data_IF_951803584535
#
_entry.id   IF_951803584535
#
_cell.length_a   1.000
_cell.length_b   1.000
_cell.length_c   1.000
_cell.angle_alpha   90.00
_cell.angle_beta   90.00
_cell.angle_gamma   90.00
#
_symmetry.space_group_name_H-M   'P 1'
#
loop_
_entity.id
_entity.type
_entity.pdbx_description
1 polymer ?
#
# COMPACT_ATOMS: atom_id res chain seq x y z
N UNK A 1 7.81 -6.55 -36.88
CA UNK A 1 7.33 -6.78 -35.82
C UNK A 1 7.76 -5.38 -34.96
N UNK A 2 7.74 -4.62 -34.40
CA UNK A 2 8.67 -3.76 -33.58
C UNK A 2 8.45 -3.47 -32.67
N UNK A 3 9.47 -4.05 -31.95
CA UNK A 3 9.33 -4.38 -30.41
C UNK A 3 9.32 -2.57 -29.97
N UNK A 4 8.23 -2.14 -28.98
CA UNK A 4 7.98 -1.05 -28.72
C UNK A 4 8.60 -1.15 -27.19
N UNK A 5 9.92 -0.83 -27.64
CA UNK A 5 10.94 -0.32 -26.14
C UNK A 5 10.04 0.60 -25.17
N UNK A 6 9.71 -0.07 -24.49
CA UNK A 6 9.51 0.59 -22.94
C UNK A 6 10.66 1.42 -22.51
N UNK A 7 9.84 2.69 -22.42
CA UNK A 7 10.43 3.97 -21.55
C UNK A 7 11.54 3.61 -20.48
N UNK A 8 12.02 4.43 -19.79
CA UNK A 8 12.94 4.16 -18.74
C UNK A 8 11.90 4.84 -17.68
N UNK A 9 11.06 5.54 -17.88
CA UNK A 9 10.23 5.90 -16.65
C UNK A 9 9.24 4.87 -16.88
N UNK A 10 8.36 4.05 -17.45
CA UNK A 10 7.48 2.74 -17.54
C UNK A 10 8.54 2.03 -17.23
N UNK A 11 9.71 1.91 -17.01
CA UNK A 11 10.50 0.65 -16.45
C UNK A 11 10.34 0.88 -14.60
N UNK A 12 11.40 2.18 -14.40
CA UNK A 12 10.75 2.74 -12.82
C UNK A 12 9.94 2.82 -12.01
N UNK A 13 8.83 2.98 -12.91
CA UNK A 13 7.15 2.52 -12.47
C UNK A 13 6.79 1.32 -12.57
N UNK A 14 7.10 0.54 -13.22
CA UNK A 14 6.71 -0.88 -13.08
C UNK A 14 7.78 -1.53 -12.10
N UNK A 15 8.61 -1.35 -11.72
CA UNK A 15 9.45 -1.82 -10.60
C UNK A 15 8.95 -1.63 -9.35
N UNK A 16 8.59 -0.19 -9.06
CA UNK A 16 7.80 0.60 -8.08
C UNK A 16 6.65 -0.51 -7.45
N UNK A 17 6.09 -0.63 -8.98
CA UNK A 17 5.00 -1.02 -8.53
C UNK A 17 4.42 -2.69 -7.92
N UNK A 18 5.65 -3.35 -8.00
CA UNK A 18 6.05 -4.66 -8.05
C UNK A 18 6.71 -4.68 -6.96
N UNK A 19 7.38 -3.85 -6.17
CA UNK A 19 7.67 -3.77 -5.04
C UNK A 19 7.26 -3.20 -3.74
N UNK A 20 5.92 -2.34 -3.90
CA UNK A 20 4.85 -2.04 -3.51
C UNK A 20 4.15 -3.18 -2.86
N UNK A 21 3.43 -4.13 -4.44
CA UNK A 21 2.99 -5.17 -4.32
C UNK A 21 3.82 -6.52 -3.09
N UNK A 22 4.66 -6.52 -3.68
CA UNK A 22 5.80 -7.39 -2.90
C UNK A 22 5.66 -7.23 -1.19
N UNK A 23 5.13 -6.09 -0.87
CA UNK A 23 5.25 -5.32 0.70
C UNK A 23 3.24 -5.37 0.99
N UNK A 24 2.57 -5.59 0.05
CA UNK A 24 1.20 -5.58 0.43
C UNK A 24 0.78 -6.20 1.54
N UNK A 25 1.19 -7.14 1.65
CA UNK A 25 0.44 -7.52 3.11
C UNK A 25 1.15 -7.69 4.19
N UNK A 26 2.48 -7.04 3.96
CA UNK A 26 3.72 -5.83 5.61
C UNK A 26 1.92 -4.99 5.71
N UNK A 27 2.34 -4.19 4.67
CA UNK A 27 1.76 -2.71 4.48
C UNK A 27 0.27 -2.75 5.04
N UNK A 28 -0.57 -3.99 5.14
CA UNK A 28 -1.89 -3.77 5.61
C UNK A 28 -1.95 -4.26 6.87
N UNK A 29 -0.45 -5.14 7.69
CA UNK A 29 -0.68 -5.42 8.62
C UNK A 29 -0.12 -4.11 9.91
N UNK A 30 0.67 -3.32 8.83
CA UNK A 30 1.41 -1.89 9.65
C UNK A 30 -0.44 -1.05 9.62
N UNK A 31 -0.53 -0.80 8.93
CA UNK A 31 -2.08 -0.42 8.69
C UNK A 31 -3.02 -0.53 9.49
N UNK A 32 -3.49 -1.71 10.07
CA UNK A 32 -4.18 -2.30 11.25
C UNK A 32 -3.71 -1.83 12.28
N UNK A 33 -2.19 -2.34 12.78
CA UNK A 33 -1.77 -1.51 14.11
C UNK A 33 -1.55 -0.33 14.02
N UNK A 34 -1.48 0.52 12.66
CA UNK A 34 -1.45 1.94 13.19
C UNK A 34 -3.03 2.42 13.59
N UNK A 35 -3.87 1.86 12.85
CA UNK A 35 -5.49 2.50 13.42
C UNK A 35 -5.63 2.09 14.82
N UNK A 36 -5.13 0.90 15.66
CA UNK A 36 -5.19 0.18 16.54
C UNK A 36 -4.70 1.55 17.61
N UNK A 37 -3.33 1.94 17.30
CA UNK A 37 -2.93 2.66 18.22
C UNK A 37 -3.62 4.13 17.77
N UNK A 38 -3.76 4.48 16.50
CA UNK A 38 -4.77 6.08 16.79
C UNK A 38 -6.00 5.75 17.45
N UNK A 39 -6.63 4.10 18.12
CA UNK A 39 -7.86 4.41 18.66
C UNK A 39 -7.76 4.41 20.18
N UNK A 40 -5.81 3.82 20.59
CA UNK A 40 -6.04 3.82 21.62
C UNK A 40 -5.16 5.62 22.31
N UNK A 41 -4.58 6.49 21.43
CA UNK A 41 -4.68 8.13 21.34
C UNK A 41 -6.18 8.72 21.38
N UNK A 42 -7.15 8.73 20.46
CA UNK A 42 -8.27 8.91 20.40
C UNK A 42 -9.07 8.84 21.79
N UNK A 43 -9.02 7.30 22.26
CA UNK A 43 -9.86 7.15 23.29
C UNK A 43 -9.50 7.90 24.71
N UNK A 44 -7.80 8.19 24.95
CA UNK A 44 -7.58 8.90 26.00
C UNK A 44 -7.91 10.06 25.82
N UNK A 45 -7.59 10.74 24.46
CA UNK A 45 -8.14 11.75 24.25
C UNK A 45 -9.87 12.23 25.05
N UNK A 46 -10.67 11.51 24.75
CA UNK A 46 -11.64 11.53 25.06
C UNK A 46 -12.49 11.00 26.49
N UNK A 47 -11.36 10.64 27.00
CA UNK A 47 -11.47 10.16 28.54
C UNK A 47 -11.10 11.53 29.44
N UNK A 48 -11.77 11.50 30.11
CA UNK A 48 -11.96 12.76 31.34
C UNK A 48 -11.06 12.30 32.06
N UNK A 49 -10.01 11.45 32.32
CA UNK A 49 -9.12 11.03 33.30
C UNK A 49 -8.02 11.31 32.61
N UNK A 50 -7.01 12.27 33.24
CA UNK A 50 -5.49 12.43 32.89
C UNK A 50 -4.80 11.61 33.10
N UNK A 51 -4.67 10.30 33.83
CA UNK A 51 -4.48 9.06 34.20
C UNK A 51 -4.00 8.50 32.78
N UNK A 52 -4.99 8.30 32.02
CA UNK A 52 -5.23 7.52 30.82
C UNK A 52 -4.08 8.58 29.40
N UNK A 53 -4.15 9.80 29.81
CA UNK A 53 -2.70 10.48 29.42
C UNK A 53 -1.59 10.76 29.45
N UNK A 54 -1.45 10.30 30.59
CA UNK A 54 -0.09 9.94 31.24
C UNK A 54 0.28 8.93 31.18
N UNK A 55 -0.29 7.72 31.05
CA UNK A 55 0.36 6.28 30.88
C UNK A 55 0.28 5.93 29.17
N UNK A 56 -0.03 7.22 28.26
CA UNK A 56 0.68 7.29 27.29
C UNK A 56 2.32 7.28 27.04
N UNK A 57 2.46 8.35 27.72
CA UNK A 57 3.64 9.04 27.88
C UNK A 57 4.66 7.36 28.59
N UNK A 58 4.60 7.50 29.60
CA UNK A 58 4.52 6.16 30.72
C UNK A 58 5.35 4.88 29.81
N UNK A 59 4.56 4.75 28.59
CA UNK A 59 4.39 3.28 27.49
C UNK A 59 5.47 3.83 26.74
N UNK A 60 5.69 4.96 25.96
CA UNK A 60 6.17 5.52 25.34
C UNK A 60 7.68 5.23 25.14
N UNK A 61 8.69 4.46 24.41
CA UNK A 61 10.04 4.42 24.42
C UNK A 61 10.63 5.84 23.86
N UNK A 62 11.02 6.61 24.89
CA UNK A 62 12.14 7.82 24.57
C UNK A 62 11.55 8.58 23.50
N UNK A 63 10.24 9.33 23.87
CA UNK A 63 9.79 10.53 23.21
C UNK A 63 10.24 10.93 24.11
N UNK A 64 11.49 11.62 24.48
CA UNK A 64 12.56 12.89 24.79
C UNK A 64 11.80 14.36 23.97
N UNK A 65 10.22 14.47 24.19
CA UNK A 65 9.54 15.59 24.62
C UNK A 65 10.60 17.00 24.74
N UNK A 66 11.24 17.49 23.67
CA UNK A 66 12.19 19.06 23.83
C UNK A 66 11.41 20.08 23.93
N UNK A 67 10.78 19.87 25.88
CA UNK A 67 9.86 20.45 25.76
C UNK A 67 10.57 22.03 26.11
N UNK A 68 9.81 22.98 25.67
CA UNK A 68 10.90 24.56 25.77
C UNK A 68 11.16 24.50 27.25
N UNK A 69 12.38 24.58 27.79
CA UNK A 69 12.55 24.85 29.21
C UNK A 69 12.09 26.52 29.21
N UNK A 70 10.82 26.06 29.62
CA UNK A 70 10.65 27.93 30.61
C UNK A 70 11.59 28.51 30.70
N UNK A 71 11.99 29.82 30.14
CA UNK A 71 13.11 30.64 30.78
C UNK A 71 11.93 31.88 31.98
N UNK A 72 10.87 31.44 32.39
CA UNK A 72 10.20 31.91 33.48
C UNK A 72 9.98 30.78 34.12
N UNK A 73 10.30 31.39 35.78
CA UNK A 73 10.04 30.47 37.06
C UNK A 73 8.07 30.96 37.27
N UNK A 74 7.41 29.97 36.87
CA UNK A 74 5.64 29.84 37.15
C UNK A 74 6.01 29.60 38.70
N UNK A 75 5.72 30.44 39.94
CA UNK A 75 6.33 30.35 40.86
C UNK A 75 4.49 29.48 41.66
N UNK A 76 3.85 28.86 41.03
CA UNK A 76 2.61 28.25 41.37
C UNK A 76 2.70 27.19 41.24
N UNK A 77 2.73 25.37 41.86
CA UNK A 77 3.12 24.73 41.28
C UNK A 77 1.87 23.81 40.65
N UNK A 78 0.27 24.40 41.20
CA UNK A 78 -0.88 24.36 40.29
C UNK A 78 -0.79 24.75 39.08
N UNK A 79 -0.63 25.69 38.57
CA UNK A 79 0.00 26.63 37.50
C UNK A 79 0.45 25.41 36.65
N UNK A 80 1.76 25.17 36.89
CA UNK A 80 2.46 24.05 36.32
C UNK A 80 2.46 23.07 35.99
N UNK A 81 1.42 22.50 37.42
CA UNK A 81 0.64 20.94 36.51
C UNK A 81 -0.30 21.06 35.50
N UNK A 82 -1.20 22.68 35.36
CA UNK A 82 -2.04 22.35 34.37
C UNK A 82 -1.35 23.09 33.16
N UNK A 83 -0.36 23.46 33.12
CA UNK A 83 0.07 23.71 31.87
C UNK A 83 0.67 22.58 31.06
N UNK A 84 1.05 21.39 32.07
CA UNK A 84 2.23 20.53 32.15
C UNK A 84 0.87 19.62 30.96
N UNK A 85 -0.19 19.19 31.81
CA UNK A 85 -1.31 18.61 31.62
C UNK A 85 -2.16 19.02 30.16
N UNK A 86 -2.05 20.47 29.62
CA UNK A 86 -2.68 20.95 28.83
C UNK A 86 -1.60 20.88 27.51
N UNK A 87 -0.23 20.80 27.68
CA UNK A 87 0.61 20.21 27.13
C UNK A 87 0.41 19.00 26.51
N UNK A 88 0.48 17.98 27.42
CA UNK A 88 0.62 16.38 27.47
C UNK A 88 -0.74 16.48 25.89
N UNK A 89 -1.34 17.05 26.65
CA UNK A 89 -2.84 16.96 25.53
C UNK A 89 -2.71 17.71 24.13
N UNK A 90 -2.62 18.49 23.85
CA UNK A 90 -2.01 18.86 22.87
C UNK A 90 -1.36 18.43 21.82
N UNK A 91 -0.20 17.94 22.46
CA UNK A 91 0.80 16.77 21.89
C UNK A 91 0.13 15.50 21.31
N UNK A 92 -0.34 15.02 22.00
CA UNK A 92 -0.95 13.92 21.96
C UNK A 92 -2.12 14.22 20.99
N UNK A 93 -3.24 15.18 20.71
CA UNK A 93 -3.78 15.79 19.36
C UNK A 93 -2.91 16.00 18.07
N UNK A 94 -1.70 16.34 18.20
CA UNK A 94 -1.11 16.52 17.23
C UNK A 94 -0.57 15.52 16.75
N UNK A 95 0.16 14.29 17.26
CA UNK A 95 -0.29 12.77 17.19
C UNK A 95 -1.05 12.19 16.73
N UNK A 96 -1.63 12.35 16.77
CA UNK A 96 -3.44 11.73 16.22
C UNK A 96 -3.65 12.86 14.92
N UNK A 97 -3.28 13.46 14.58
CA UNK A 97 -3.70 14.36 13.16
C UNK A 97 -2.17 13.64 12.49
N UNK A 98 -1.54 13.83 13.19
CA UNK A 98 0.11 13.08 12.46
C UNK A 98 -0.51 11.69 11.84
N UNK A 99 -0.68 10.50 12.79
CA UNK A 99 -1.03 9.40 11.91
C UNK A 99 -2.69 8.90 11.25
N UNK A 100 -3.55 10.65 11.47
CA UNK A 100 -4.44 9.96 10.41
C UNK A 100 -4.42 10.30 9.50
N UNK A 101 -3.57 11.22 8.83
CA UNK A 101 -2.73 11.78 7.82
C UNK A 101 -1.99 10.92 6.81
N UNK A 102 -0.70 10.33 7.90
CA UNK A 102 -0.48 8.80 7.39
C UNK A 102 -1.34 7.81 7.21
N UNK A 103 -2.28 6.91 7.89
CA UNK A 103 -3.20 5.85 7.68
C UNK A 103 -3.77 6.36 6.44
N UNK A 104 -4.47 7.23 6.23
CA UNK A 104 -5.24 8.00 4.95
C UNK A 104 -4.73 8.32 3.58
N UNK A 105 -3.15 8.44 4.68
CA UNK A 105 -2.15 7.76 2.66
C UNK A 105 -1.88 6.57 2.33
N UNK A 106 -1.73 5.93 3.39
CA UNK A 106 -1.27 4.34 3.28
C UNK A 106 -2.46 3.39 2.78
N UNK A 107 -3.68 4.37 3.40
CA UNK A 107 -4.99 3.10 2.69
C UNK A 107 -5.39 3.85 1.41
N UNK A 108 -5.10 4.67 0.73
CA UNK A 108 -5.41 5.41 -0.61
C UNK A 108 -4.48 4.63 -1.61
N UNK A 109 -3.10 4.20 -0.93
CA UNK A 109 -2.12 3.93 -1.80
C UNK A 109 -2.32 1.75 -2.11
N UNK A 110 -2.93 1.36 -0.82
CA UNK A 110 -3.39 0.02 -0.89
C UNK A 110 -4.44 0.10 -1.72
N UNK A 111 -5.65 0.63 -1.51
CA UNK A 111 -6.67 0.63 -2.36
C UNK A 111 -6.20 0.92 -4.16
N UNK A 112 -5.49 1.77 -4.73
CA UNK A 112 -4.71 2.00 -5.51
C UNK A 112 -4.77 0.81 -6.23
N UNK A 113 -3.36 0.05 -5.62
CA UNK A 113 -2.89 -1.03 -5.81
C UNK A 113 -4.36 -2.37 -6.22
N UNK A 114 -5.01 -2.55 -4.91
CA UNK A 114 -6.12 -3.33 -4.93
C UNK A 114 -7.24 -3.03 -6.35
N UNK A 115 -7.48 -2.48 -6.62
CA UNK A 115 -8.24 -1.21 -7.52
C UNK A 115 -7.50 -2.00 -9.08
N UNK A 116 -6.60 -1.69 -8.85
CA UNK A 116 -5.03 -1.88 -9.89
C UNK A 116 -5.16 -3.60 -10.52
N UNK A 117 -5.09 -4.46 -9.93
CA UNK A 117 -5.28 -5.76 -10.08
C UNK A 117 -6.87 -5.94 -10.15
N UNK A 118 -7.92 -5.52 -9.51
CA UNK A 118 -8.84 -5.96 -9.86
C UNK A 118 -9.47 -5.43 -11.29
N UNK A 119 -8.86 -4.79 -11.72
CA UNK A 119 -8.77 -4.52 -13.39
C UNK A 119 -7.93 -5.53 -14.10
N UNK A 120 -7.38 -6.60 -13.62
CA UNK A 120 -6.56 -7.38 -14.23
C UNK A 120 -7.74 -8.88 -14.85
N UNK A 121 -7.52 -9.48 -15.78
CA UNK A 121 -8.06 -11.00 -15.93
C UNK A 121 -7.93 -11.72 -14.50
N UNK A 122 -8.84 -12.56 -14.51
CA UNK A 122 -8.60 -13.54 -13.71
C UNK A 122 -7.01 -14.15 -13.76
N UNK A 123 -6.81 -14.53 -14.60
CA UNK A 123 -5.29 -15.23 -14.77
C UNK A 123 -4.59 -14.44 -14.06
N UNK A 124 -4.44 -13.19 -15.04
CA UNK A 124 -3.18 -11.86 -14.69
C UNK A 124 -3.36 -12.17 -13.40
N UNK A 125 -4.54 -11.75 -12.46
CA UNK A 125 -4.59 -11.52 -11.08
C UNK A 125 -3.82 -12.65 -10.52
N UNK A 126 -4.03 -13.34 -10.42
CA UNK A 126 -3.32 -14.86 -9.54
C UNK A 126 -2.00 -14.93 -10.02
N UNK A 127 -1.25 -15.00 -11.39
CA UNK A 127 0.25 -14.93 -11.72
C UNK A 127 0.57 -14.07 -10.86
N UNK A 128 -0.18 -12.50 -11.15
CA UNK A 128 0.62 -11.33 -10.26
C UNK A 128 0.73 -11.95 -8.95
N UNK A 129 -0.62 -11.61 -8.14
CA UNK A 129 -0.50 -12.68 -6.88
C UNK A 129 0.55 -13.62 -6.50
N UNK A 130 0.47 -14.68 -7.16
CA UNK A 130 1.27 -15.91 -6.86
C UNK A 130 2.83 -15.48 -6.60
N UNK A 131 3.45 -14.55 -7.62
CA UNK A 131 4.80 -14.01 -7.99
C UNK A 131 5.03 -13.13 -7.09
N UNK A 132 4.66 -11.56 -6.88
CA UNK A 132 5.19 -11.08 -6.16
C UNK A 132 4.42 -10.75 -4.83
N UNK A 133 2.76 -11.40 -4.65
CA UNK A 133 2.45 -11.14 -3.00
C UNK A 133 3.04 -12.42 -2.75
N UNK A 134 2.76 -13.36 -3.11
CA UNK A 134 2.78 -15.17 -2.26
C UNK A 134 4.37 -15.33 -2.43
N UNK A 135 5.37 -14.87 -3.26
CA UNK A 135 6.83 -14.87 -4.05
C UNK A 135 7.27 -16.52 -4.31
N UNK A 136 6.19 -17.19 -4.72
CA UNK A 136 6.05 -18.49 -5.28
C UNK A 136 7.37 -18.45 -6.36
N UNK A 137 7.76 -19.59 -6.54
CA UNK A 137 8.53 -19.98 -7.11
C UNK A 137 8.05 -20.18 -8.70
N UNK A 138 8.70 -20.28 -9.49
CA UNK A 138 8.08 -20.36 -11.08
C UNK A 138 6.89 -22.12 -11.35
N UNK A 139 8.14 -22.77 -10.69
CA UNK A 139 7.35 -24.52 -11.17
C UNK A 139 6.27 -24.30 -9.89
N UNK A 140 5.84 -23.90 -8.73
CA UNK A 140 5.07 -23.68 -7.99
C UNK A 140 3.78 -22.74 -8.52
N UNK A 141 3.97 -21.90 -9.59
CA UNK A 141 3.14 -20.85 -9.90
C UNK A 141 2.24 -21.90 -11.08
N UNK A 142 3.21 -22.20 -12.14
CA UNK A 142 3.08 -23.45 -13.31
C UNK A 142 2.12 -24.65 -12.60
N UNK A 143 2.59 -25.21 -12.02
CA UNK A 143 1.51 -26.59 -11.10
C UNK A 143 0.28 -26.24 -10.64
N UNK A 144 0.09 -24.61 -9.89
CA UNK A 144 -1.04 -24.49 -8.80
C UNK A 144 -1.92 -23.84 -10.40
N UNK A 145 -1.52 -23.14 -11.48
CA UNK A 145 -2.16 -22.23 -12.44
C UNK A 145 -2.49 -23.30 -13.58
N UNK A 146 -1.95 -24.53 -13.58
CA UNK A 146 -2.38 -25.51 -14.19
C UNK A 146 -3.48 -26.29 -13.90
N UNK A 147 -3.98 -26.20 -12.77
CA UNK A 147 -4.11 -27.42 -11.92
C UNK A 147 -5.72 -26.76 -11.19
N UNK A 148 -5.69 -25.36 -11.26
CA UNK A 148 -6.72 -24.31 -10.40
C UNK A 148 -7.30 -23.47 -11.61
N UNK A 149 -7.16 -23.45 -12.51
CA UNK A 149 -7.49 -22.14 -13.85
C UNK A 149 -7.62 -23.23 -15.07
N UNK A 150 -6.93 -24.10 -15.56
CA UNK A 150 -6.93 -24.91 -16.36
C UNK A 150 -7.20 -26.62 -16.14
N UNK A 151 -8.64 -26.61 -16.18
CA UNK A 151 -9.20 -27.87 -16.25
C UNK A 151 -8.96 -29.03 -17.49
N UNK A 152 -8.74 -28.60 -18.91
CA UNK A 152 -8.08 -29.15 -19.41
C UNK A 152 -6.45 -29.47 -19.76
N UNK A 153 -6.78 -30.86 -19.72
CA UNK A 153 -5.15 -30.82 -20.19
C UNK A 153 -4.28 -30.38 -21.50
N UNK A 154 -5.05 -29.98 -22.69
CA UNK A 154 -4.66 -29.71 -23.58
C UNK A 154 -4.70 -28.12 -23.51
N UNK A 155 -4.52 -27.57 -22.49
CA UNK A 155 -4.40 -25.90 -22.25
C UNK A 155 -3.76 -25.67 -21.34
N UNK A 156 -2.50 -26.81 -20.95
CA UNK A 156 -1.65 -26.57 -19.98
C UNK A 156 -0.92 -25.44 -20.36
N UNK A 157 -0.05 -24.24 -19.67
CA UNK A 157 0.37 -23.12 -20.23
C UNK A 157 2.23 -23.37 -19.27
N UNK A 158 3.31 -23.48 -20.39
CA UNK A 158 3.95 -23.63 -19.37
C UNK A 158 4.80 -22.32 -19.27
N UNK A 159 6.07 -22.76 -18.33
CA UNK A 159 6.60 -21.43 -17.21
C UNK A 159 6.65 -20.19 -18.47
N UNK A 160 7.73 -20.37 -19.76
CA UNK A 160 7.82 -19.57 -20.53
C UNK A 160 6.18 -18.49 -20.96
N UNK A 161 5.58 -19.57 -21.00
CA UNK A 161 4.15 -18.46 -21.37
C UNK A 161 3.67 -17.56 -20.67
N UNK A 162 3.70 -17.92 -19.26
CA UNK A 162 3.49 -17.44 -18.21
C UNK A 162 4.07 -16.36 -17.53
N UNK A 163 5.56 -16.11 -17.55
CA UNK A 163 6.21 -14.99 -18.04
C UNK A 163 5.91 -14.02 -18.86
N UNK A 164 5.37 -14.41 -20.27
CA UNK A 164 5.03 -13.45 -20.82
C UNK A 164 3.47 -12.79 -20.41
N UNK A 165 2.37 -13.49 -19.69
CA UNK A 165 1.81 -13.04 -19.52
C UNK A 165 2.36 -12.14 -18.33
N UNK A 166 2.84 -12.35 -17.33
CA UNK A 166 3.30 -11.59 -16.67
C UNK A 166 3.68 -10.33 -16.99
N UNK A 167 4.49 -9.93 -17.79
CA UNK A 167 5.12 -8.80 -18.29
C UNK A 167 4.27 -8.38 -18.40
N UNK A 168 3.21 -8.56 -19.52
CA UNK A 168 1.80 -8.15 -20.26
C UNK A 168 0.71 -7.76 -19.07
N UNK A 169 1.04 -8.06 -18.44
CA UNK A 169 -0.27 -7.65 -16.82
C UNK A 169 0.54 -6.59 -16.13
N UNK A 170 1.98 -6.72 -15.89
CA UNK A 170 2.98 -5.62 -15.78
C UNK A 170 2.66 -4.21 -15.86
N UNK A 171 2.67 -4.56 -17.41
CA UNK A 171 2.78 -3.27 -18.25
C UNK A 171 0.74 -2.83 -18.18
N UNK A 172 0.06 -3.18 -18.12
CA UNK A 172 -1.27 -3.53 -17.84
C UNK A 172 -1.64 -2.53 -16.35
N UNK A 173 -0.57 -3.11 -15.20
CA UNK A 173 -1.03 -2.14 -14.00
C UNK A 173 -1.00 -0.91 -14.28
N UNK A 174 0.64 -0.87 -14.50
CA UNK A 174 1.39 0.60 -14.84
C UNK A 174 0.44 1.85 -15.59
N UNK A 175 -0.17 1.03 -16.71
CA UNK A 175 -1.37 2.04 -16.99
C UNK A 175 -2.71 1.99 -16.52
N UNK A 176 -3.30 1.04 -15.85
CA UNK A 176 -4.24 1.59 -14.74
C UNK A 176 -4.03 2.53 -13.92
N UNK A 177 -2.73 2.21 -13.01
CA UNK A 177 -2.31 3.16 -11.87
C UNK A 177 -2.24 4.59 -12.79
N UNK A 178 -1.18 4.53 -13.59
CA UNK A 178 -1.24 5.87 -13.58
C UNK A 178 -2.22 6.35 -15.02
N UNK A 179 -3.10 6.28 -15.48
CA UNK A 179 -4.11 6.33 -16.25
C UNK A 179 -3.64 6.88 -17.98
N UNK A 180 -2.55 5.81 -18.42
CA UNK A 180 -2.46 5.74 -19.77
C UNK A 180 -2.93 4.74 -20.28
N UNK A 181 -3.76 5.73 -21.47
CA UNK A 181 -4.62 4.39 -22.14
C UNK A 181 -3.62 3.98 -23.24
N UNK A 182 -3.99 2.53 -23.14
CA UNK A 182 -3.09 1.47 -24.32
C UNK A 182 -3.66 1.96 -25.68
N UNK A 183 -2.99 3.01 -26.29
CA UNK A 183 -3.24 3.20 -27.94
C UNK A 183 -3.49 1.33 -28.75
N UNK A 184 -4.87 0.84 -28.30
CA UNK A 184 -5.38 -0.01 -29.55
C UNK A 184 -4.87 -0.29 -30.77
N UNK A 185 -3.26 -0.19 -31.02
CA UNK A 185 -3.39 -0.47 -32.46
C UNK A 185 -3.48 -2.16 -32.86
N UNK A 186 -5.11 -2.22 -33.10
CA UNK A 186 -5.81 -3.37 -33.67
C UNK A 186 -6.66 -3.20 -34.36
N UNK A 187 -6.93 -2.32 -35.06
CA UNK A 187 -8.02 -2.80 -36.32
C UNK A 187 -7.70 -1.92 -37.40
N UNK A 188 -6.83 -2.63 -38.15
CA UNK A 188 -6.64 -2.33 -39.61
C UNK A 188 -5.99 -3.54 -40.64
N UNK A 189 -6.86 -4.62 -40.51
CA UNK A 189 -6.89 -5.60 -41.58
C UNK A 189 -7.66 -6.50 -41.87
N UNK A 190 -9.13 -5.49 -42.22
CA UNK A 190 -10.19 -6.18 -42.66
C UNK A 190 -11.21 -5.12 -43.60
N UNK A 191 -10.40 -4.89 -44.97
CA UNK A 191 -11.43 -4.36 -45.66
C UNK A 191 -10.24 -3.85 -46.89
N UNK A 192 -10.22 -5.19 -47.48
CA UNK A 192 -9.50 -5.19 -49.16
C UNK A 192 -9.62 -6.71 -49.89
N UNK A 193 -11.01 -6.69 -50.04
CA UNK A 193 -11.17 -8.14 -50.66
C UNK A 193 -12.28 -8.21 -51.36
N UNK A 194 -12.95 -7.38 -52.20
CA UNK A 194 -13.77 -7.32 -53.39
C UNK A 194 -13.50 -6.16 -54.34
N UNK A 195 -13.09 -6.95 -55.46
CA UNK A 195 -13.29 -6.72 -56.67
C UNK A 195 -12.96 -7.56 -57.39
#
# INVERSE_FOLDING_TARGET
MGENKMTIDEKIGIEKIINDLGQLRERKADLEIRKETLAIWKYALASARDEDIDDLFDNTPEMTLGMPRAKYKISKPVEQALLTKELKRATVQEWVRKEESIINKMQREIRCLEIALEGLTPEEQYIIKAKYVDKYSWAIIEFNFNHEMRKDVNMYLVEKTLRNKVKEARLKLYYLIHGKERTSTSTKNAETGQK
#
